data_IF_207372142327
#
_entry.id   IF_207372142327
#
_cell.length_a   1.000
_cell.length_b   1.000
_cell.length_c   1.000
_cell.angle_alpha   90.00
_cell.angle_beta   90.00
_cell.angle_gamma   90.00
#
_symmetry.space_group_name_H-M   'P 1'
#
loop_
_entity.id
_entity.type
_entity.pdbx_description
1 polymer ?
#
# COMPACT_ATOMS: atom_id res chain seq x y z
N UNK A 1 -19.17 6.79 0.51
CA UNK A 1 -17.82 6.45 1.15
C UNK A 1 -18.85 5.15 2.32
N UNK A 2 -16.98 4.68 2.84
CA UNK A 2 -17.83 3.60 3.78
C UNK A 2 -18.40 3.83 4.83
N UNK A 3 -19.35 2.98 5.27
CA UNK A 3 -20.23 3.53 6.60
C UNK A 3 -19.73 3.11 7.95
N UNK A 4 -19.99 3.69 9.25
CA UNK A 4 -19.45 3.25 10.11
C UNK A 4 -19.28 1.77 10.19
N UNK A 5 -18.24 1.18 11.23
CA UNK A 5 -17.79 0.03 11.64
C UNK A 5 -17.52 -0.25 13.07
N UNK A 6 -17.72 -1.41 13.64
CA UNK A 6 -17.61 -1.55 15.13
C UNK A 6 -15.99 -1.62 15.03
N UNK A 7 -14.74 -1.88 14.18
CA UNK A 7 -13.68 -1.40 14.53
C UNK A 7 -13.04 -0.34 14.58
N UNK A 8 -13.73 0.60 14.34
CA UNK A 8 -13.18 1.93 13.94
C UNK A 8 -12.83 2.22 15.45
N UNK A 9 -12.26 3.50 15.34
CA UNK A 9 -12.23 4.05 16.91
C UNK A 9 -12.17 5.58 16.77
N UNK A 10 -13.22 6.02 18.17
CA UNK A 10 -13.55 7.06 18.42
C UNK A 10 -12.53 8.17 18.55
N UNK A 11 -12.85 9.12 18.45
CA UNK A 11 -11.64 10.55 19.09
C UNK A 11 -12.09 12.00 19.24
N UNK A 12 -11.83 12.92 19.01
CA UNK A 12 -12.01 14.18 19.55
C UNK A 12 -11.19 15.09 18.81
N UNK A 13 -11.57 16.32 17.93
CA UNK A 13 -10.71 17.43 17.93
C UNK A 13 -11.03 19.10 19.19
N UNK A 14 -10.12 18.92 19.56
CA UNK A 14 -9.90 20.37 20.20
C UNK A 14 -9.15 21.64 19.85
N UNK A 15 -10.03 22.74 20.61
CA UNK A 15 -8.64 24.04 19.98
C UNK A 15 -8.87 24.73 21.59
N UNK A 16 -8.33 26.35 21.31
CA UNK A 16 -8.54 26.78 22.64
C UNK A 16 -9.90 27.35 23.04
N UNK A 17 -10.82 26.78 22.24
CA UNK A 17 -12.54 26.96 22.74
C UNK A 17 -12.76 26.07 23.52
N UNK A 18 -11.71 24.68 24.04
CA UNK A 18 -11.71 24.10 25.05
C UNK A 18 -10.79 24.37 25.86
N UNK A 19 -10.54 25.60 27.04
CA UNK A 19 -10.04 25.97 27.92
C UNK A 19 -9.29 24.95 28.56
N UNK A 20 -10.33 24.20 29.48
CA UNK A 20 -10.11 23.33 30.41
C UNK A 20 -11.00 21.72 30.24
N UNK A 21 -9.60 20.91 29.89
CA UNK A 21 -9.96 19.66 29.43
C UNK A 21 -9.73 18.80 30.42
N UNK A 22 -10.37 18.01 31.36
CA UNK A 22 -9.75 17.37 32.04
C UNK A 22 -9.52 15.92 31.24
N UNK A 23 -8.40 15.79 30.94
CA UNK A 23 -7.83 14.17 30.12
C UNK A 23 -8.16 12.94 30.74
N UNK A 24 -8.11 12.86 31.90
CA UNK A 24 -8.02 11.41 32.37
C UNK A 24 -9.61 11.33 32.22
N UNK A 25 -10.69 11.98 32.75
CA UNK A 25 -11.79 11.98 32.44
C UNK A 25 -12.69 11.17 30.83
N UNK A 26 -11.49 12.23 29.97
CA UNK A 26 -11.69 12.16 28.66
C UNK A 26 -11.01 10.66 28.14
N UNK A 27 -9.92 10.37 28.48
CA UNK A 27 -9.15 8.66 28.16
C UNK A 27 -10.45 7.60 29.01
N UNK A 28 -11.36 7.89 30.00
CA UNK A 28 -11.53 6.72 30.53
C UNK A 28 -13.02 7.33 29.86
N UNK A 29 -13.78 7.67 28.73
CA UNK A 29 -14.55 7.74 28.34
C UNK A 29 -14.38 6.87 27.02
N UNK A 30 -13.00 6.18 27.04
CA UNK A 30 -13.03 5.72 25.55
C UNK A 30 -12.27 6.33 24.28
N UNK A 31 -12.05 7.81 24.77
CA UNK A 31 -11.50 8.36 23.52
C UNK A 31 -10.09 7.88 23.16
N UNK A 32 -9.98 7.61 22.19
CA UNK A 32 -8.49 6.87 21.39
C UNK A 32 -7.86 7.40 21.09
N UNK A 33 -8.17 8.95 20.38
CA UNK A 33 -7.04 9.93 19.92
C UNK A 33 -7.76 11.62 20.32
N UNK A 34 -6.56 12.21 19.60
CA UNK A 34 -6.83 13.43 19.65
C UNK A 34 -6.45 14.41 18.64
N UNK A 35 -6.72 15.35 18.04
CA UNK A 35 -6.25 16.45 17.03
C UNK A 35 -6.67 17.90 17.85
N UNK A 36 -5.56 18.26 17.75
CA UNK A 36 -5.51 19.84 18.64
C UNK A 36 -5.46 21.19 17.58
N UNK A 37 -5.87 22.03 17.84
CA UNK A 37 -5.39 23.01 16.63
C UNK A 37 -4.33 23.43 17.54
N UNK A 38 -3.01 23.87 16.45
CA UNK A 38 -1.73 24.26 16.44
C UNK A 38 -1.68 25.44 16.33
N UNK A 39 -2.05 26.12 14.79
CA UNK A 39 -1.95 27.01 14.09
C UNK A 39 -2.98 27.63 13.35
N UNK A 40 -3.63 29.09 12.69
CA UNK A 40 -4.01 29.57 12.13
C UNK A 40 -3.64 30.65 11.01
N UNK A 41 -3.62 30.57 10.38
CA UNK A 41 -2.88 31.39 9.10
C UNK A 41 -1.54 31.38 9.11
N UNK A 42 -1.12 32.70 8.76
CA UNK A 42 0.56 33.06 8.80
C UNK A 42 1.15 33.08 10.04
N UNK A 43 0.19 33.62 11.15
CA UNK A 43 0.76 33.61 12.55
C UNK A 43 0.36 33.22 13.57
N UNK A 44 -0.91 32.96 13.64
CA UNK A 44 -1.31 32.84 15.09
C UNK A 44 -1.03 31.04 15.32
N UNK A 45 -0.31 31.15 16.94
CA UNK A 45 -0.33 29.41 17.46
C UNK A 45 -1.68 30.18 18.76
N UNK A 46 -1.86 28.60 18.60
CA UNK A 46 -2.81 27.86 19.36
C UNK A 46 -2.49 28.09 20.81
N UNK A 47 -2.69 28.93 21.63
CA UNK A 47 -2.01 28.99 22.80
C UNK A 47 -2.97 27.80 24.23
N UNK A 48 -3.69 27.06 23.62
CA UNK A 48 -3.55 25.60 23.96
C UNK A 48 -2.98 24.52 23.84
N UNK A 49 -2.15 24.60 22.47
CA UNK A 49 -1.86 23.22 22.21
C UNK A 49 -0.74 22.90 23.00
N UNK A 50 0.11 23.22 23.62
CA UNK A 50 0.79 22.81 24.08
C UNK A 50 0.81 22.06 25.52
N UNK A 51 -0.46 22.58 26.19
CA UNK A 51 -1.08 22.11 27.36
C UNK A 51 -1.58 20.93 27.06
N UNK A 52 -2.54 20.96 26.07
CA UNK A 52 -3.76 19.83 25.59
C UNK A 52 -2.99 18.35 24.77
N UNK A 53 -1.47 18.76 24.46
CA UNK A 53 -1.21 18.03 23.84
C UNK A 53 0.07 17.19 24.98
N UNK A 54 0.48 17.84 25.64
CA UNK A 54 1.15 17.03 27.03
C UNK A 54 0.08 16.22 27.80
N UNK A 55 -1.23 17.12 28.02
CA UNK A 55 -2.09 16.45 29.14
C UNK A 55 -2.63 15.30 28.24
N UNK A 56 -3.25 15.24 27.43
CA UNK A 56 -3.33 14.61 26.40
C UNK A 56 -2.82 13.31 26.49
N UNK A 57 -1.02 12.89 26.00
CA UNK A 57 -0.28 11.82 26.12
C UNK A 57 -0.15 11.72 27.03
N UNK A 58 -0.58 12.34 28.40
CA UNK A 58 0.16 12.27 30.10
C UNK A 58 -1.30 10.82 29.92
N UNK A 59 -2.47 11.26 30.02
CA UNK A 59 -3.56 10.61 29.63
C UNK A 59 -3.61 9.23 29.13
N UNK A 60 -2.55 9.07 27.95
CA UNK A 60 -2.50 7.76 27.18
C UNK A 60 -2.94 8.38 25.85
N UNK A 61 -3.90 9.40 25.70
CA UNK A 61 -4.52 9.58 24.37
C UNK A 61 -3.51 9.98 23.00
N UNK A 62 -2.90 9.89 21.95
CA UNK A 62 -2.22 9.78 21.03
C UNK A 62 -2.49 11.43 20.33
N UNK A 63 -1.94 12.10 20.09
CA UNK A 63 -2.12 13.81 19.87
C UNK A 63 -1.66 13.83 17.99
N UNK A 64 -2.82 14.30 17.45
CA UNK A 64 -2.22 15.13 16.27
C UNK A 64 -2.42 16.65 16.36
N UNK A 65 -1.94 17.13 15.12
CA UNK A 65 -2.27 18.40 15.30
C UNK A 65 -2.79 18.91 13.75
N UNK A 66 -3.52 20.07 14.24
CA UNK A 66 -4.27 20.32 12.29
C UNK A 66 -3.99 22.26 11.63
N UNK A 67 -3.66 22.36 11.48
CA UNK A 67 -3.19 24.00 11.06
C UNK A 67 -5.12 24.59 10.07
N UNK A 68 -5.46 25.78 10.73
CA UNK A 68 -6.80 26.20 10.05
C UNK A 68 -6.13 27.19 9.00
N UNK A 69 -6.63 26.73 7.57
CA UNK A 69 -6.15 27.76 6.39
C UNK A 69 -6.72 28.53 5.94
N UNK A 70 -5.92 29.70 5.40
CA UNK A 70 -6.72 31.29 4.82
C UNK A 70 -6.04 31.36 3.46
N UNK A 71 -6.24 30.27 2.56
CA UNK A 71 -5.54 30.42 1.34
C UNK A 71 -6.40 32.13 0.75
N UNK A 72 -7.28 32.71 0.80
CA UNK A 72 -7.42 33.78 0.86
C UNK A 72 -6.96 35.11 0.80
N UNK A 73 -6.40 34.80 1.67
CA UNK A 73 -4.97 36.22 2.03
C UNK A 73 -3.99 35.64 2.66
N UNK A 74 -3.46 34.03 2.69
CA UNK A 74 -1.88 33.99 3.35
C UNK A 74 -1.40 33.12 1.69
N UNK A 75 0.29 32.77 1.96
CA UNK A 75 0.72 31.75 0.81
C UNK A 75 0.71 30.57 1.66
N UNK A 76 0.81 29.44 0.66
CA UNK A 76 1.25 28.28 1.64
C UNK A 76 2.10 28.19 1.65
N UNK A 77 3.16 28.78 1.86
CA UNK A 77 4.86 28.66 2.31
C UNK A 77 4.63 29.08 4.01
N UNK A 78 3.89 30.61 3.95
CA UNK A 78 3.89 31.45 5.18
C UNK A 78 3.11 30.54 6.12
N UNK A 79 1.97 30.16 6.02
CA UNK A 79 1.02 29.22 6.63
C UNK A 79 1.94 27.91 7.37
N UNK A 80 2.40 27.34 6.00
CA UNK A 80 3.07 25.85 6.16
C UNK A 80 4.28 26.23 7.61
N UNK A 81 5.14 27.03 7.38
CA UNK A 81 5.72 27.85 8.06
C UNK A 81 5.83 27.97 9.69
N UNK A 82 4.51 28.74 9.70
CA UNK A 82 3.65 28.83 10.77
C UNK A 82 3.53 27.63 11.68
N UNK A 83 2.65 26.37 10.86
CA UNK A 83 2.55 25.52 11.61
C UNK A 83 3.68 24.26 11.86
N UNK A 84 4.55 24.57 11.14
CA UNK A 84 6.35 23.10 11.58
C UNK A 84 6.75 24.12 12.28
N UNK A 85 6.80 25.70 12.72
CA UNK A 85 7.34 26.01 13.95
C UNK A 85 6.38 25.73 15.46
N UNK A 86 4.92 25.47 15.26
CA UNK A 86 4.32 25.08 16.57
C UNK A 86 4.67 23.45 16.57
N UNK A 87 4.87 22.37 15.22
CA UNK A 87 4.83 21.01 15.39
C UNK A 87 6.68 21.24 16.09
N UNK A 88 7.93 21.74 15.91
CA UNK A 88 8.95 21.95 16.66
C UNK A 88 8.77 21.87 17.67
N UNK A 89 8.02 22.60 18.33
CA UNK A 89 7.67 22.81 19.82
C UNK A 89 7.35 21.51 20.61
N UNK A 90 6.37 21.07 20.33
CA UNK A 90 5.23 20.15 20.68
C UNK A 90 5.20 18.51 20.07
N UNK A 91 6.00 17.52 21.08
CA UNK A 91 5.56 16.39 20.21
C UNK A 91 4.38 15.58 20.21
N UNK A 92 4.30 15.06 18.39
CA UNK A 92 2.84 14.61 18.33
C UNK A 92 2.89 13.52 17.41
N UNK A 93 2.27 12.14 18.24
CA UNK A 93 1.93 10.87 17.67
C UNK A 93 1.41 10.41 16.17
N UNK A 94 0.51 11.28 15.85
CA UNK A 94 -0.22 11.49 14.89
C UNK A 94 0.11 12.27 13.16
N UNK A 95 -0.40 11.78 12.09
CA UNK A 95 0.26 12.70 10.73
C UNK A 95 -0.52 14.21 11.38
N UNK A 96 0.07 15.14 10.84
CA UNK A 96 -0.54 16.53 10.88
C UNK A 96 -1.09 16.78 9.73
N UNK A 97 -2.27 17.36 10.11
CA UNK A 97 -3.61 17.96 9.21
C UNK A 97 -3.60 18.84 8.50
N UNK A 98 -4.14 19.36 7.42
CA UNK A 98 -4.68 20.75 6.64
C UNK A 98 -5.91 21.22 6.74
N UNK A 99 -6.50 21.88 8.06
CA UNK A 99 -8.05 22.40 7.55
C UNK A 99 -8.31 22.92 7.21
N UNK A 100 -9.20 22.90 5.88
CA UNK A 100 -9.11 23.27 4.61
C UNK A 100 -10.70 23.97 4.46
N UNK A 101 -11.68 24.27 5.03
CA UNK A 101 -12.55 25.30 5.64
C UNK A 101 -12.68 26.53 5.01
N UNK A 102 -11.98 27.88 5.16
CA UNK A 102 -11.98 28.99 4.58
C UNK A 102 -11.05 29.58 3.38
N UNK A 103 -12.16 30.93 2.88
CA UNK A 103 -13.14 31.04 3.37
C UNK A 103 -14.76 30.78 3.38
N UNK A 104 -15.84 30.39 4.45
CA UNK A 104 -16.71 29.68 4.79
C UNK A 104 -17.99 29.93 3.82
N UNK A 105 -17.46 30.92 2.10
CA UNK A 105 -18.52 31.63 2.17
C UNK A 105 -17.97 31.93 0.60
N UNK A 106 -19.06 32.13 -0.43
CA UNK A 106 -18.62 32.32 -1.64
C UNK A 106 -17.02 33.27 -2.12
N UNK A 107 -16.42 33.35 -2.93
CA UNK A 107 -15.48 33.93 -2.93
C UNK A 107 -14.62 33.94 -4.50
N UNK A 108 -15.70 34.93 -5.42
CA UNK A 108 -14.72 34.78 -6.85
C UNK A 108 -13.38 35.24 -7.14
N UNK A 109 -12.92 35.87 -6.20
CA UNK A 109 -11.56 35.84 -6.53
C UNK A 109 -10.66 34.22 -6.52
N UNK A 110 -11.33 33.58 -5.85
CA UNK A 110 -10.80 31.65 -5.45
C UNK A 110 -11.39 30.81 -6.41
N UNK A 111 -10.32 30.61 -7.18
CA UNK A 111 -10.94 29.28 -7.87
C UNK A 111 -10.41 27.57 -6.96
N UNK A 112 -11.03 26.51 -7.82
CA UNK A 112 -11.20 25.38 -7.34
C UNK A 112 -9.50 24.92 -7.27
N UNK A 113 -9.00 24.97 -8.97
CA UNK A 113 -7.49 25.05 -9.35
C UNK A 113 -6.48 25.95 -8.12
N UNK A 114 -7.22 27.07 -7.59
CA UNK A 114 -5.84 27.95 -6.65
C UNK A 114 -5.96 27.25 -5.20
N UNK A 115 -7.37 26.68 -4.58
CA UNK A 115 -7.44 26.24 -3.56
C UNK A 115 -6.74 24.83 -3.41
N UNK A 116 -6.80 24.28 -4.76
CA UNK A 116 -5.99 22.85 -4.78
C UNK A 116 -4.72 22.98 -4.79
N UNK A 117 -4.22 24.13 -5.78
CA UNK A 117 -2.65 24.17 -5.50
C UNK A 117 -2.11 24.42 -4.82
N UNK A 118 -2.88 25.61 -3.99
CA UNK A 118 -2.17 25.89 -2.64
C UNK A 118 -2.57 24.98 -1.19
N UNK A 119 -3.47 24.05 -1.25
CA UNK A 119 -3.15 22.86 -0.66
C UNK A 119 -2.07 22.13 -0.61
N UNK A 120 -2.21 21.40 -1.96
CA UNK A 120 -1.06 20.43 -2.05
C UNK A 120 0.01 21.24 -2.22
N UNK A 121 0.66 22.60 -2.04
CA UNK A 121 1.98 23.20 -2.12
C UNK A 121 2.41 22.88 -0.31
N UNK A 122 1.25 23.38 0.46
CA UNK A 122 1.44 23.51 2.25
C UNK A 122 1.25 21.94 2.33
N UNK A 123 0.30 21.15 2.33
CA UNK A 123 1.23 19.96 2.23
C UNK A 123 2.27 19.17 2.18
N UNK A 124 2.76 19.63 0.96
CA UNK A 124 4.20 18.81 0.53
C UNK A 124 5.26 19.16 1.45
N UNK A 125 5.11 20.69 1.52
CA UNK A 125 6.43 21.70 2.31
C UNK A 125 6.01 20.92 4.13
N UNK A 126 5.06 20.45 4.50
CA UNK A 126 4.70 19.82 6.21
C UNK A 126 5.56 18.70 6.01
N UNK A 127 4.81 17.70 4.56
CA UNK A 127 5.17 16.46 4.89
C UNK A 127 6.66 16.09 4.26
N UNK A 128 7.62 17.02 3.49
CA UNK A 128 9.00 17.02 3.52
C UNK A 128 9.45 17.43 4.72
N UNK A 129 8.67 18.40 5.43
CA UNK A 129 10.10 18.82 6.78
C UNK A 129 9.76 17.75 7.95
N UNK A 130 8.36 17.17 8.18
CA UNK A 130 7.88 16.63 9.55
C UNK A 130 8.81 14.70 8.52
N UNK A 131 8.44 14.63 7.84
CA UNK A 131 8.60 12.79 7.14
C UNK A 131 7.22 12.13 7.31
N UNK A 132 6.04 12.53 7.67
CA UNK A 132 4.87 12.48 7.99
C UNK A 132 4.04 12.48 6.30
N UNK A 133 3.22 11.68 6.58
CA UNK A 133 2.06 12.03 5.22
C UNK A 133 1.08 13.37 6.23
N UNK A 134 0.54 13.51 5.83
CA UNK A 134 -0.08 15.32 5.87
C UNK A 134 -1.73 14.76 5.57
N UNK A 135 -2.99 15.10 6.26
CA UNK A 135 -3.94 14.89 5.95
C UNK A 135 -5.18 16.10 5.64
N UNK A 136 -6.03 15.96 4.65
CA UNK A 136 -6.78 17.09 4.26
C UNK A 136 -8.26 16.85 4.91
N UNK A 137 -8.55 17.31 5.78
CA UNK A 137 -9.33 18.23 6.53
C UNK A 137 -10.49 18.81 5.61
N UNK A 138 -11.64 18.17 5.37
CA UNK A 138 -12.90 19.39 4.66
C UNK A 138 -13.95 18.71 4.63
N UNK A 139 -14.52 19.47 3.94
CA UNK A 139 -16.19 18.89 3.56
C UNK A 139 -16.66 19.06 2.44
N UNK A 140 -17.44 18.23 1.87
CA UNK A 140 -18.35 18.39 0.14
C UNK A 140 -18.81 19.93 0.16
N UNK A 141 -19.50 20.40 0.93
CA UNK A 141 -20.13 21.51 1.04
C UNK A 141 -19.24 22.94 0.54
N UNK A 142 -17.64 22.62 1.08
CA UNK A 142 -16.77 23.74 0.81
C UNK A 142 -15.82 22.89 -1.05
N UNK A 143 -16.16 21.88 -1.18
CA UNK A 143 -15.26 21.31 -2.48
C UNK A 143 -16.54 22.06 -3.54
N UNK A 144 -17.66 21.43 -2.76
CA UNK A 144 -18.69 21.80 -4.05
C UNK A 144 -18.62 23.76 -4.19
N UNK A 145 -18.68 24.64 -3.45
CA UNK A 145 -18.71 25.91 -3.59
C UNK A 145 -17.62 26.44 -4.10
N UNK A 146 -16.18 25.76 -3.89
CA UNK A 146 -15.04 26.58 -4.98
C UNK A 146 -15.28 25.79 -6.43
N UNK A 147 -15.51 24.37 -6.14
CA UNK A 147 -15.17 23.12 -7.37
C UNK A 147 -13.88 23.04 -7.03
N UNK A 148 -13.08 22.72 -6.10
CA UNK A 148 -12.02 21.95 -5.67
C UNK A 148 -12.07 20.29 -6.03
N UNK A 149 -11.53 20.53 -6.84
CA UNK A 149 -11.17 18.32 -7.58
C UNK A 149 -9.36 18.18 -7.80
N UNK A 150 -9.14 17.15 -7.64
CA UNK A 150 -7.66 16.64 -8.11
C UNK A 150 -6.91 16.84 -6.31
N UNK A 151 -7.55 16.31 -5.33
CA UNK A 151 -6.66 16.41 -4.12
C UNK A 151 -7.28 14.86 -3.74
N UNK A 152 -8.04 13.83 -4.30
CA UNK A 152 -8.36 12.68 -3.89
C UNK A 152 -7.23 11.56 -3.63
N UNK A 153 -5.94 12.07 -3.99
CA UNK A 153 -4.87 11.47 -3.50
C UNK A 153 -4.52 11.25 -2.32
N UNK A 154 -4.80 12.19 -1.51
CA UNK A 154 -4.69 12.89 -0.12
C UNK A 154 -5.81 12.20 0.56
N UNK A 155 -5.01 11.70 1.79
CA UNK A 155 -5.62 10.87 2.86
C UNK A 155 -6.93 12.08 3.51
N UNK A 156 -8.18 11.81 3.64
CA UNK A 156 -9.12 12.74 3.79
C UNK A 156 -9.52 12.31 5.55
N UNK A 157 -9.78 13.45 6.20
CA UNK A 157 -10.74 13.69 7.62
C UNK A 157 -12.08 14.76 6.97
N UNK A 158 -12.64 14.02 6.78
CA UNK A 158 -14.11 14.39 6.03
C UNK A 158 -14.96 15.12 7.48
N UNK A 159 -15.38 16.24 7.03
CA UNK A 159 -16.43 16.93 7.98
C UNK A 159 -17.83 16.71 7.11
N UNK A 160 -18.45 15.61 7.92
CA UNK A 160 -19.74 15.29 7.60
C UNK A 160 -20.72 15.15 9.01
N UNK A 161 -21.66 16.18 9.11
CA UNK A 161 -22.70 16.13 10.75
C UNK A 161 -23.39 14.94 10.43
N UNK A 162 -23.57 13.62 10.41
CA UNK A 162 -25.01 12.79 10.20
C UNK A 162 -24.39 11.20 10.68
N UNK A 163 -25.27 10.45 10.99
CA UNK A 163 -25.38 9.02 10.98
C UNK A 163 -25.04 8.57 9.99
N UNK A 164 -25.45 8.77 8.67
CA UNK A 164 -25.73 8.38 7.23
C UNK A 164 -23.80 8.25 7.09
N UNK A 165 -23.56 7.02 6.22
CA UNK A 165 -22.11 7.25 5.59
C UNK A 165 -22.25 8.75 4.36
N UNK A 166 -20.74 9.22 4.71
CA UNK A 166 -20.26 10.17 3.68
C UNK A 166 -20.93 9.39 2.32
N UNK A 167 -21.50 10.74 1.57
CA UNK A 167 -21.29 10.55 -0.13
C UNK A 167 -20.01 10.60 -1.07
N UNK A 168 -19.50 10.05 -2.01
CA UNK A 168 -18.86 10.43 -2.95
C UNK A 168 -18.43 12.06 -3.00
N UNK A 169 -17.13 12.40 -3.03
CA UNK A 169 -17.46 13.67 -3.96
C UNK A 169 -15.98 14.09 -4.15
N UNK A 170 -15.80 15.17 -4.82
CA UNK A 170 -14.12 15.37 -5.85
C UNK A 170 -13.54 14.40 -6.08
N UNK A 171 -13.68 13.19 -6.06
CA UNK A 171 -12.97 12.25 -6.71
C UNK A 171 -12.57 11.21 -5.15
N UNK A 172 -12.56 11.75 -4.25
CA UNK A 172 -12.76 10.46 -2.81
C UNK A 172 -13.76 9.88 -2.71
N UNK A 173 -13.76 8.35 -2.66
CA UNK A 173 -14.47 7.05 -2.31
C UNK A 173 -14.22 6.69 -1.07
N UNK A 174 -13.33 7.11 -0.26
CA UNK A 174 -12.97 7.00 1.25
C UNK A 174 -12.54 7.72 1.85
N UNK A 175 -12.76 7.63 2.92
CA UNK A 175 -12.06 8.72 4.78
C UNK A 175 -11.29 8.05 5.04
N UNK A 176 -10.43 8.51 5.74
CA UNK A 176 -9.12 7.88 7.05
C UNK A 176 -9.92 8.59 8.23
N UNK A 177 -10.32 9.59 8.45
CA UNK A 177 -11.21 10.12 9.59
C UNK A 177 -12.18 10.99 8.97
N UNK A 178 -13.37 10.68 10.10
CA UNK A 178 -14.74 11.33 9.76
C UNK A 178 -15.41 12.16 10.86
N UNK A 179 -15.66 13.29 10.94
CA UNK A 179 -15.87 14.28 11.77
C UNK A 179 -17.23 14.07 11.41
N UNK A 180 -18.59 13.54 12.33
CA UNK A 180 -19.43 13.18 12.53
C UNK A 180 -20.94 14.00 12.76
N UNK A 181 -20.10 14.47 13.95
CA UNK A 181 -20.96 16.08 14.86
C UNK A 181 -19.93 16.84 15.66
N UNK A 182 -20.82 18.11 15.86
CA UNK A 182 -19.75 19.03 16.14
C UNK A 182 -20.57 19.08 17.81
N UNK A 183 -21.52 18.39 17.78
CA UNK A 183 -22.20 18.65 19.32
C UNK A 183 -22.31 17.28 20.30
N UNK A 184 -21.02 16.59 20.24
CA UNK A 184 -20.54 15.55 21.26
C UNK A 184 -20.92 16.07 22.44
N UNK A 185 -21.05 14.66 23.86
CA UNK A 185 -20.53 15.36 25.24
C UNK A 185 -19.83 13.58 25.23
N UNK A 186 -18.46 14.74 25.79
CA UNK A 186 -17.15 13.55 26.44
C UNK A 186 -17.23 14.34 27.96
N UNK A 187 -16.68 13.02 28.82
CA UNK A 187 -16.56 13.74 30.58
C UNK A 187 -15.21 13.88 30.41
N UNK A 188 -15.17 15.33 31.18
CA UNK A 188 -14.05 15.83 31.17
C UNK A 188 -13.77 17.40 30.40
N UNK A 189 -15.18 17.22 29.43
CA UNK A 189 -15.06 18.80 28.17
C UNK A 189 -16.10 19.64 28.75
N UNK A 190 -16.33 20.72 29.00
CA UNK A 190 -17.35 21.22 28.96
C UNK A 190 -17.89 21.79 27.70
N UNK A 191 -19.89 21.60 27.77
CA UNK A 191 -20.53 21.56 26.26
C UNK A 191 -19.90 20.78 25.15
N UNK A 192 -20.46 21.41 24.25
CA UNK A 192 -20.45 20.48 23.03
C UNK A 192 -18.67 20.66 22.08
N UNK A 193 -18.21 19.11 22.58
CA UNK A 193 -16.80 18.56 21.35
C UNK A 193 -17.34 17.94 19.77
N UNK A 194 -16.27 18.06 18.81
CA UNK A 194 -16.12 17.67 18.02
C UNK A 194 -16.11 16.42 17.86
N UNK A 195 -16.76 15.27 17.67
CA UNK A 195 -16.14 13.82 17.51
C UNK A 195 -15.70 13.32 16.03
N UNK A 196 -15.23 11.80 16.12
CA UNK A 196 -14.49 11.79 14.89
C UNK A 196 -14.28 10.35 14.94
N UNK A 197 -14.81 9.60 14.03
CA UNK A 197 -14.53 8.25 13.63
C UNK A 197 -13.21 8.19 13.19
N UNK A 198 -12.62 6.97 13.00
CA UNK A 198 -11.10 6.60 12.45
C UNK A 198 -11.22 5.20 12.27
N UNK A 199 -10.47 4.98 10.90
CA UNK A 199 -10.30 3.59 10.22
C UNK A 199 -9.37 3.05 10.95
N UNK A 200 -8.53 3.28 11.82
CA UNK A 200 -7.66 2.98 12.80
C UNK A 200 -6.55 3.54 13.24
N UNK A 201 -5.93 3.44 14.53
CA UNK A 201 -4.98 4.31 15.13
C UNK A 201 -3.52 4.35 14.38
N UNK A 202 -3.60 3.02 14.27
CA UNK A 202 -1.93 2.95 12.74
C UNK A 202 -2.33 4.07 11.27
N UNK A 203 -3.53 3.82 11.26
CA UNK A 203 -3.78 5.19 9.84
C UNK A 203 -3.31 5.86 10.21
N UNK A 204 -3.81 6.58 11.42
CA UNK A 204 -3.64 8.03 11.87
C UNK A 204 -2.21 8.27 12.54
N UNK A 205 -1.14 7.30 12.41
CA UNK A 205 -0.04 8.00 12.43
C UNK A 205 0.55 8.59 11.28
N UNK A 206 -0.01 8.81 10.38
CA UNK A 206 0.73 9.47 8.89
C UNK A 206 2.25 9.08 8.71
N UNK A 207 2.41 7.61 9.71
CA UNK A 207 3.93 7.31 8.95
C UNK A 207 3.86 6.92 7.24
N UNK A 208 4.74 7.64 6.52
CA UNK A 208 4.90 7.61 5.39
C UNK A 208 4.70 6.40 4.99
N UNK A 209 3.71 5.98 4.02
CA UNK A 209 3.67 4.34 3.05
C UNK A 209 5.03 4.02 3.00
N UNK A 210 5.90 3.31 3.72
CA UNK A 210 6.86 2.68 3.24
C UNK A 210 6.96 3.11 1.50
N UNK A 211 7.82 3.94 1.04
CA UNK A 211 8.52 3.90 -0.39
C UNK A 211 9.18 3.17 -0.25
N UNK A 212 8.64 1.81 -0.80
CA UNK A 212 9.10 0.98 -1.04
C UNK A 212 9.96 0.87 -2.33
N UNK A 213 10.76 0.73 -2.72
CA UNK A 213 11.94 0.96 -3.71
C UNK A 213 11.38 -0.22 -4.75
N UNK A 214 11.48 0.47 -6.17
CA UNK A 214 10.59 -0.18 -7.05
C UNK A 214 11.43 -1.69 -8.02
N UNK A 215 11.10 -2.28 -8.43
CA UNK A 215 12.03 -3.65 -9.39
C UNK A 215 11.16 -3.38 -10.62
N UNK A 216 11.52 -3.68 -11.94
CA UNK A 216 11.09 -3.69 -12.84
C UNK A 216 10.44 -5.66 -12.72
N UNK A 217 9.07 -5.00 -13.37
CA UNK A 217 8.62 -6.98 -13.20
C UNK A 217 7.87 -6.83 -14.85
N UNK A 218 8.44 -8.39 -15.31
CA UNK A 218 7.77 -8.92 -16.29
C UNK A 218 7.15 -10.39 -15.76
N UNK A 219 6.10 -10.38 -16.55
CA UNK A 219 5.24 -12.00 -16.15
C UNK A 219 5.48 -12.76 -17.56
N UNK A 220 6.08 -13.91 -17.57
CA UNK A 220 5.82 -14.62 -19.08
C UNK A 220 6.67 -14.19 -19.70
N UNK A 221 7.51 -13.37 -19.73
CA UNK A 221 8.73 -12.75 -20.57
C UNK A 221 8.26 -11.39 -21.02
N UNK A 222 6.89 -10.81 -20.49
CA UNK A 222 6.07 -9.78 -21.01
C UNK A 222 6.40 -8.48 -19.84
N UNK A 223 6.34 -7.20 -20.45
CA UNK A 223 6.50 -6.23 -19.67
C UNK A 223 5.16 -6.29 -18.64
N UNK A 224 5.62 -5.96 -17.31
CA UNK A 224 4.11 -5.44 -16.26
C UNK A 224 4.94 -4.55 -15.76
N UNK A 225 3.43 -3.78 -14.80
CA UNK A 225 3.78 -3.03 -13.82
C UNK A 225 5.12 -3.09 -12.93
N UNK A 226 5.70 -2.43 -12.57
CA UNK A 226 6.62 -2.20 -11.64
C UNK A 226 6.28 -3.08 -10.05
N UNK A 227 7.03 -3.69 -9.33
CA UNK A 227 7.09 -4.37 -8.58
C UNK A 227 7.37 -3.75 -7.06
N UNK A 228 7.41 -3.58 -6.08
CA UNK A 228 7.60 -3.04 -4.87
C UNK A 228 8.44 -3.90 -4.09
N UNK A 229 9.47 -3.14 -3.31
CA UNK A 229 10.54 -4.38 -2.31
C UNK A 229 9.61 -4.28 -0.79
N UNK A 230 9.81 -5.14 0.03
CA UNK A 230 9.21 -5.29 1.13
C UNK A 230 10.25 -6.43 1.59
N UNK A 231 10.99 -5.88 2.74
CA UNK A 231 11.65 -6.57 3.76
C UNK A 231 12.81 -7.86 2.63
N UNK A 232 13.35 -6.81 1.23
CA UNK A 232 14.42 -7.54 0.46
C UNK A 232 13.45 -8.65 -0.52
N UNK A 233 12.23 -8.53 -0.69
CA UNK A 233 11.36 -9.21 -1.25
C UNK A 233 10.63 -8.26 -2.01
N UNK A 234 10.35 -8.74 -3.54
CA UNK A 234 9.51 -7.91 -4.45
C UNK A 234 8.06 -8.65 -4.46
N UNK A 235 7.53 -7.62 -4.48
CA UNK A 235 5.77 -7.85 -4.28
C UNK A 235 5.17 -7.52 -5.44
N UNK A 236 4.12 -8.20 -5.97
CA UNK A 236 3.66 -7.59 -7.10
C UNK A 236 1.71 -7.17 -7.35
N UNK A 237 1.94 -6.44 -7.99
CA UNK A 237 0.61 -5.91 -8.03
C UNK A 237 -0.82 -7.20 -7.95
N UNK A 238 -1.21 -7.50 -7.50
CA UNK A 238 -2.36 -8.55 -7.32
C UNK A 238 -2.99 -9.36 -8.88
N UNK A 239 -3.51 -8.39 -9.60
CA UNK A 239 -3.88 -8.13 -10.86
C UNK A 239 -2.20 -9.58 -11.82
N UNK A 240 -1.37 -9.39 -11.18
CA UNK A 240 -0.59 -10.66 -12.12
C UNK A 240 -1.01 -12.15 -11.44
N UNK A 241 -1.85 -12.07 -10.95
CA UNK A 241 -2.24 -13.36 -10.57
C UNK A 241 -3.12 -13.54 -11.81
N UNK A 242 -3.83 -12.84 -12.72
CA UNK A 242 -4.85 -12.72 -14.09
C UNK A 242 -4.05 -13.26 -15.20
N UNK A 243 -2.50 -13.13 -15.09
CA UNK A 243 -2.19 -13.42 -16.03
C UNK A 243 -1.38 -15.15 -15.88
N UNK A 244 -1.62 -15.08 -14.56
CA UNK A 244 -0.99 -16.77 -14.30
C UNK A 244 -2.15 -18.07 -14.10
N UNK A 245 -3.40 -17.35 -14.60
CA UNK A 245 -4.99 -18.07 -14.58
C UNK A 245 -4.88 -18.63 -13.20
N UNK A 246 -4.44 -18.33 -12.14
CA UNK A 246 -4.33 -18.50 -10.23
C UNK A 246 -5.73 -17.82 -10.15
N UNK A 247 -6.51 -18.49 -9.52
CA UNK A 247 -7.92 -18.49 -8.88
C UNK A 247 -7.83 -17.76 -7.79
N UNK A 248 -8.39 -16.57 -7.51
CA UNK A 248 -8.83 -15.73 -6.51
C UNK A 248 -9.83 -15.59 -5.81
N UNK A 249 -9.90 -14.92 -4.95
CA UNK A 249 -11.04 -14.15 -4.23
C UNK A 249 -10.55 -13.32 -3.23
N UNK A 250 -11.03 -11.79 -3.35
CA UNK A 250 -10.32 -10.35 -2.78
C UNK A 250 -11.67 -10.69 -1.45
N UNK A 251 -10.76 -10.68 0.14
CA UNK A 251 -11.33 -10.31 0.93
C UNK A 251 -11.74 -9.04 1.93
N UNK A 252 -11.01 -8.06 1.06
CA UNK A 252 -11.10 -6.57 1.78
C UNK A 252 -9.66 -6.49 2.28
N UNK A 253 -9.20 -5.51 2.74
CA UNK A 253 -7.99 -5.06 3.87
C UNK A 253 -6.91 -5.98 3.12
N UNK A 254 -6.31 -5.83 2.22
CA UNK A 254 -5.21 -6.55 1.57
C UNK A 254 -5.10 -8.22 1.17
N UNK A 255 -6.06 -9.15 1.77
CA UNK A 255 -6.46 -10.07 2.02
C UNK A 255 -7.25 -10.71 0.68
N UNK A 256 -6.26 -12.08 0.67
CA UNK A 256 -7.14 -12.26 -1.24
C UNK A 256 -6.78 -14.12 -0.58
N UNK A 257 -8.21 -14.81 -0.58
CA UNK A 257 -7.74 -16.23 -0.91
C UNK A 257 -6.92 -16.52 -2.46
N UNK A 258 -5.98 -17.73 -2.66
CA UNK A 258 -5.48 -17.90 -3.74
C UNK A 258 -4.97 -19.39 -3.72
N UNK A 259 -5.47 -20.18 -4.39
CA UNK A 259 -5.71 -21.34 -4.56
C UNK A 259 -5.85 -22.01 -3.51
N UNK A 260 -7.61 -21.50 -2.69
CA UNK A 260 -7.75 -21.78 -1.62
C UNK A 260 -7.04 -21.68 -0.12
N UNK A 261 -6.24 -20.99 -0.21
CA UNK A 261 -5.62 -20.15 1.09
C UNK A 261 -5.53 -18.70 1.16
N UNK A 262 -5.54 -18.17 2.55
CA UNK A 262 -5.59 -17.06 2.92
C UNK A 262 -3.94 -16.37 2.89
N UNK A 263 -3.88 -15.13 2.10
CA UNK A 263 -2.41 -14.76 2.01
C UNK A 263 -3.00 -12.67 2.70
N UNK A 264 -1.87 -12.70 3.08
CA UNK A 264 -2.08 -10.76 3.08
C UNK A 264 -1.18 -10.37 2.40
N UNK A 265 -1.70 -9.30 1.50
CA UNK A 265 -0.77 -8.39 0.53
C UNK A 265 -0.41 -7.54 1.51
N UNK A 266 0.32 -6.34 0.71
CA UNK A 266 0.77 -5.20 1.50
C UNK A 266 -0.08 -3.69 0.34
N UNK A 267 -1.24 -3.23 1.47
CA UNK A 267 -1.66 -2.66 0.67
C UNK A 267 -0.83 -1.09 0.34
N UNK A 268 -0.69 -0.94 -0.94
CA UNK A 268 -0.18 0.40 -1.22
C UNK A 268 -0.34 0.91 -2.75
N UNK A 269 -0.61 2.55 -2.21
CA UNK A 269 -1.44 3.48 -3.73
C UNK A 269 -2.50 2.78 -3.48
N UNK A 270 -3.29 2.15 -2.87
CA UNK A 270 -4.68 1.90 -2.73
C UNK A 270 -5.01 0.20 -3.67
N UNK A 271 -3.53 -0.52 -4.29
CA UNK A 271 -4.05 -1.38 -4.78
C UNK A 271 -3.16 -2.08 -3.76
N UNK A 272 -3.35 -3.59 -3.82
CA UNK A 272 -3.07 -5.10 -3.42
C UNK A 272 -1.53 -5.19 -3.67
N UNK A 273 -0.19 -5.43 -2.88
CA UNK A 273 0.69 -5.97 -3.91
C UNK A 273 0.83 -7.76 -2.89
N UNK A 274 1.23 -8.33 -3.60
CA UNK A 274 1.56 -10.14 -3.50
C UNK A 274 2.91 -10.26 -3.05
N UNK A 275 3.55 -11.02 -2.35
CA UNK A 275 4.57 -11.75 -2.18
C UNK A 275 4.44 -12.19 -3.95
N UNK A 276 6.01 -12.21 -4.68
CA UNK A 276 5.70 -12.69 -6.18
C UNK A 276 5.33 -14.23 -5.95
N UNK A 277 5.87 -15.56 -4.86
CA UNK A 277 6.07 -16.41 -4.58
C UNK A 277 4.54 -17.26 -4.57
N UNK A 278 3.70 -16.30 -3.99
CA UNK A 278 2.60 -16.52 -3.73
C UNK A 278 1.01 -15.82 -5.21
N UNK A 279 2.41 -15.85 -6.07
CA UNK A 279 1.49 -15.70 -7.91
C UNK A 279 0.61 -16.84 -8.38
N UNK A 280 1.13 -17.93 -8.31
CA UNK A 280 0.88 -18.85 -8.63
C UNK A 280 2.09 -20.21 -7.57
N UNK A 281 1.36 -21.52 -7.80
CA UNK A 281 1.94 -22.71 -6.63
C UNK A 281 3.73 -23.04 -7.13
N UNK A 282 3.68 -22.83 -8.79
CA UNK A 282 5.04 -23.15 -9.57
C UNK A 282 5.22 -21.63 -10.20
N UNK A 283 5.69 -20.77 -9.86
CA UNK A 283 5.81 -19.50 -9.97
C UNK A 283 7.40 -19.70 -10.11
N UNK A 284 8.49 -18.92 -10.90
CA UNK A 284 10.19 -18.88 -10.51
C UNK A 284 10.22 -17.22 -11.29
N UNK A 285 11.27 -16.83 -10.14
CA UNK A 285 11.55 -15.83 -10.68
C UNK A 285 13.32 -15.98 -11.63
N UNK A 286 13.32 -15.42 -12.52
CA UNK A 286 14.65 -15.02 -12.84
C UNK A 286 14.90 -13.55 -13.61
N UNK A 287 16.03 -13.12 -13.13
CA UNK A 287 17.01 -12.02 -12.77
C UNK A 287 16.89 -11.23 -14.44
N UNK A 288 16.16 -10.58 -14.71
CA UNK A 288 16.50 -9.27 -15.68
C UNK A 288 17.06 -8.06 -15.11
N UNK A 289 17.63 -7.11 -16.30
CA UNK A 289 18.46 -5.91 -15.74
C UNK A 289 16.94 -5.23 -14.88
N UNK A 290 17.47 -4.43 -14.17
CA UNK A 290 16.84 -3.57 -12.90
C UNK A 290 15.96 -4.74 -12.25
N UNK A 291 15.22 -5.55 -12.28
CA UNK A 291 14.62 -6.49 -11.98
C UNK A 291 14.16 -8.19 -12.08
N UNK A 292 12.75 -8.69 -12.38
CA UNK A 292 12.23 -9.74 -12.37
C UNK A 292 11.32 -10.06 -13.39
N UNK A 293 11.44 -11.40 -14.32
CA UNK A 293 10.78 -11.80 -14.58
C UNK A 293 10.48 -13.23 -13.98
N UNK A 294 9.26 -12.95 -13.73
CA UNK A 294 8.25 -14.07 -12.90
C UNK A 294 7.77 -14.92 -13.83
N UNK A 295 7.73 -16.19 -14.06
CA UNK A 295 7.50 -17.14 -15.07
C UNK A 295 6.68 -18.68 -14.25
N UNK A 296 5.92 -19.04 -14.76
CA UNK A 296 4.98 -19.95 -14.38
C UNK A 296 5.45 -21.32 -14.78
N UNK A 297 5.80 -22.52 -14.42
CA UNK A 297 6.27 -23.34 -14.84
C UNK A 297 5.37 -24.45 -14.48
N UNK A 298 4.39 -24.85 -15.30
CA UNK A 298 3.42 -26.11 -15.28
C UNK A 298 4.38 -27.47 -15.61
N UNK A 299 3.63 -28.26 -14.67
CA UNK A 299 4.09 -29.62 -14.61
C UNK A 299 3.95 -30.20 -15.84
N UNK A 300 4.51 -31.24 -16.43
CA UNK A 300 4.41 -32.41 -17.85
C UNK A 300 4.69 -33.77 -17.40
N UNK A 301 4.13 -34.83 -17.24
CA UNK A 301 4.41 -36.14 -17.56
C UNK A 301 5.83 -35.89 -18.22
N UNK A 302 6.78 -37.09 -17.94
CA UNK A 302 7.93 -37.39 -18.54
C UNK A 302 8.13 -39.17 -18.67
N UNK A 303 8.16 -39.63 -19.65
CA UNK A 303 8.79 -40.80 -19.92
C UNK A 303 10.13 -41.31 -20.87
N UNK A 304 10.50 -41.72 -20.17
CA UNK A 304 12.48 -42.34 -20.97
C UNK A 304 12.98 -43.44 -20.81
N UNK A 305 12.74 -43.38 -22.16
CA UNK A 305 12.42 -45.13 -23.48
C UNK A 305 11.28 -45.98 -23.32
N UNK A 306 10.04 -45.03 -23.00
CA UNK A 306 9.04 -45.57 -22.35
C UNK A 306 8.75 -45.83 -21.12
N UNK A 307 9.46 -45.69 -20.08
CA UNK A 307 9.05 -45.80 -18.80
C UNK A 307 8.63 -44.45 -18.22
N UNK A 308 7.82 -44.45 -17.27
CA UNK A 308 7.50 -43.63 -16.46
C UNK A 308 8.75 -42.94 -15.53
N UNK A 309 8.94 -41.44 -15.49
CA UNK A 309 9.97 -40.89 -15.28
C UNK A 309 9.24 -39.40 -14.02
N UNK A 310 10.27 -39.26 -13.52
CA UNK A 310 9.55 -37.54 -12.28
C UNK A 310 9.05 -36.55 -13.53
N UNK A 311 8.47 -36.04 -13.23
CA UNK A 311 7.48 -34.71 -14.24
C UNK A 311 8.67 -33.70 -14.91
N UNK A 312 8.42 -32.57 -15.70
CA UNK A 312 9.30 -32.08 -16.36
C UNK A 312 8.46 -30.77 -16.39
N UNK A 313 9.11 -29.50 -15.83
CA UNK A 313 8.49 -28.75 -16.39
C UNK A 313 8.66 -27.74 -17.40
N UNK A 314 7.66 -27.20 -17.32
CA UNK A 314 7.01 -26.51 -18.87
C UNK A 314 7.46 -24.87 -18.85
N UNK A 315 8.55 -24.16 -19.37
CA UNK A 315 9.05 -22.80 -19.89
C UNK A 315 8.81 -22.49 -21.15
N UNK A 316 8.15 -21.50 -21.58
CA UNK A 316 8.01 -20.90 -22.78
C UNK A 316 7.48 -22.06 -24.17
N UNK A 317 6.50 -23.20 -23.96
CA UNK A 317 5.92 -24.16 -24.08
C UNK A 317 7.24 -25.30 -24.80
N UNK A 318 8.31 -24.91 -23.86
CA UNK A 318 9.08 -26.04 -24.28
C UNK A 318 9.08 -27.19 -23.18
N UNK A 319 9.36 -28.15 -22.70
CA UNK A 319 9.75 -29.17 -21.59
C UNK A 319 11.24 -29.42 -21.45
N UNK A 320 11.34 -29.21 -19.74
CA UNK A 320 12.59 -29.28 -19.13
C UNK A 320 12.28 -30.52 -18.44
N UNK A 321 14.05 -30.95 -18.34
CA UNK A 321 13.50 -32.52 -17.52
C UNK A 321 15.01 -32.29 -16.74
N UNK A 322 14.55 -32.73 -15.40
CA UNK A 322 15.63 -32.82 -14.49
C UNK A 322 16.72 -33.47 -15.11
N UNK A 323 17.88 -32.92 -14.87
CA UNK A 323 19.23 -33.51 -15.25
C UNK A 323 19.75 -34.73 -15.59
N UNK A 324 19.28 -35.24 -14.05
CA UNK A 324 19.11 -36.73 -13.75
C UNK A 324 19.06 -37.69 -14.89
N UNK A 325 18.21 -37.36 -15.96
CA UNK A 325 17.82 -37.78 -17.21
C UNK A 325 18.84 -38.47 -17.72
N UNK A 326 20.16 -37.05 -17.53
CA UNK A 326 21.80 -37.49 -18.31
C UNK A 326 21.96 -38.68 -17.82
N UNK A 327 21.47 -39.25 -16.89
CA UNK A 327 22.55 -40.96 -16.38
C UNK A 327 21.57 -41.44 -16.90
N UNK A 328 20.30 -42.00 -17.42
CA UNK A 328 19.06 -42.52 -17.96
C UNK A 328 19.81 -42.83 -19.27
N UNK A 329 19.93 -41.74 -19.88
CA UNK A 329 20.56 -41.95 -21.36
C UNK A 329 22.16 -42.24 -21.39
N UNK A 330 22.74 -42.50 -20.46
CA UNK A 330 23.89 -42.54 -20.38
C UNK A 330 25.07 -41.15 -20.85
N UNK A 331 24.69 -40.41 -21.24
CA UNK A 331 24.98 -39.27 -21.78
C UNK A 331 25.73 -38.54 -21.10
N UNK A 332 27.36 -38.67 -21.52
CA UNK A 332 28.48 -37.91 -20.76
C UNK A 332 28.43 -36.47 -20.27
N UNK A 333 28.25 -35.66 -19.14
CA UNK A 333 28.28 -34.97 -18.54
C UNK A 333 29.42 -34.51 -17.21
N UNK A 334 29.29 -33.28 -17.05
CA UNK A 334 30.25 -32.14 -16.03
C UNK A 334 29.79 -31.45 -15.61
N UNK A 335 29.22 -31.63 -14.20
CA UNK A 335 28.60 -30.11 -13.49
C UNK A 335 29.32 -29.37 -13.33
N UNK A 336 29.60 -27.71 -13.65
CA UNK A 336 30.35 -26.67 -13.60
C UNK A 336 29.67 -25.68 -12.34
N UNK A 337 28.14 -25.88 -11.83
CA UNK A 337 27.70 -25.40 -10.77
C UNK A 337 26.62 -24.39 -11.61
N UNK A 338 25.62 -23.69 -10.39
CA UNK A 338 25.04 -22.40 -11.35
C UNK A 338 23.75 -23.23 -12.31
N UNK A 339 23.36 -24.58 -12.86
CA UNK A 339 22.51 -24.88 -13.28
C UNK A 339 23.19 -25.22 -14.92
N UNK A 340 25.02 -24.41 -14.50
CA UNK A 340 25.49 -24.93 -16.00
C UNK A 340 26.34 -26.38 -16.03
N UNK A 341 26.18 -27.54 -17.31
CA UNK A 341 26.84 -28.27 -17.54
C UNK A 341 27.48 -28.59 -19.00
N UNK A 342 28.88 -29.36 -18.76
CA UNK A 342 29.14 -29.51 -20.18
C UNK A 342 28.42 -31.19 -20.41
N UNK A 343 27.58 -30.82 -21.28
CA UNK A 343 26.73 -32.48 -22.24
C UNK A 343 27.31 -32.35 -23.64
N UNK A 344 27.86 -34.23 -23.56
CA UNK A 344 28.55 -33.77 -25.09
C UNK A 344 29.45 -32.97 -25.46
N UNK A 345 30.17 -32.75 -24.50
CA UNK A 345 31.29 -31.62 -24.96
C UNK A 345 30.76 -30.21 -25.21
N UNK A 346 29.77 -29.90 -25.13
CA UNK A 346 29.10 -28.64 -25.17
C UNK A 346 28.34 -28.05 -23.91
N UNK A 347 28.60 -26.77 -23.82
CA UNK A 347 27.91 -26.23 -22.49
C UNK A 347 26.85 -26.01 -22.83
N UNK A 348 26.03 -26.23 -21.66
CA UNK A 348 24.46 -26.58 -21.92
C UNK A 348 23.84 -25.27 -20.70
N UNK A 349 23.16 -24.86 -20.40
CA UNK A 349 22.35 -23.96 -19.07
C UNK A 349 21.16 -23.92 -18.77
N UNK A 350 20.97 -25.10 -18.40
CA UNK A 350 19.73 -25.92 -17.68
C UNK A 350 19.09 -24.47 -16.53
N UNK A 351 17.82 -24.60 -16.34
CA UNK A 351 17.12 -24.01 -15.30
C UNK A 351 16.86 -24.53 -14.36
N UNK A 352 17.51 -23.90 -13.30
CA UNK A 352 17.29 -23.83 -11.64
C UNK A 352 15.84 -24.27 -11.26
N UNK A 353 15.17 -24.90 -10.70
CA UNK A 353 13.88 -24.89 -9.83
C UNK A 353 13.68 -26.05 -9.30
N UNK A 354 13.02 -25.42 -7.98
CA UNK A 354 13.21 -26.04 -6.77
C UNK A 354 14.68 -26.72 -6.26
N UNK A 355 15.99 -25.64 -6.30
CA UNK A 355 17.03 -26.57 -5.98
C UNK A 355 17.57 -27.40 -7.01
N UNK A 356 16.90 -27.76 -7.89
CA UNK A 356 17.77 -28.52 -8.47
C UNK A 356 17.59 -28.27 -10.10
N UNK A 357 18.36 -28.85 -11.16
CA UNK A 357 18.85 -28.08 -12.62
C UNK A 357 17.89 -28.97 -13.71
N UNK A 358 16.86 -27.95 -14.28
CA UNK A 358 16.02 -28.76 -15.58
C UNK A 358 16.88 -28.43 -16.60
N UNK A 359 16.63 -29.63 -18.03
CA UNK A 359 17.74 -29.46 -18.85
C UNK A 359 16.57 -29.27 -20.17
N UNK A 360 16.59 -28.51 -21.21
CA UNK A 360 16.05 -28.56 -22.07
C UNK A 360 15.68 -30.33 -23.05
N UNK A 361 14.95 -30.64 -23.01
CA UNK A 361 14.80 -32.01 -23.74
C UNK A 361 15.82 -32.47 -24.54
N UNK A 362 15.76 -31.95 -25.14
CA UNK A 362 16.16 -31.85 -26.86
C UNK A 362 18.31 -31.73 -26.59
N UNK A 363 18.16 -31.78 -25.13
CA UNK A 363 19.95 -31.69 -24.68
C UNK A 363 20.30 -32.68 -24.13
N UNK A 364 19.35 -33.56 -23.75
CA UNK A 364 19.71 -34.91 -22.81
C UNK A 364 20.21 -35.70 -23.73
N UNK A 365 20.64 -35.78 -24.99
CA UNK A 365 21.36 -36.54 -26.10
C UNK A 365 20.98 -36.13 -27.39
N UNK A 366 22.08 -36.60 -28.22
CA UNK A 366 22.52 -36.11 -29.54
C UNK A 366 21.23 -36.72 -30.27
N UNK A 367 20.78 -37.56 -29.99
CA UNK A 367 19.61 -38.30 -30.50
C UNK A 367 18.16 -38.37 -30.00
N UNK A 368 17.92 -37.68 -29.30
CA UNK A 368 16.79 -38.15 -27.99
C UNK A 368 15.62 -37.30 -29.28
N UNK A 369 14.53 -38.22 -29.00
CA UNK A 369 13.09 -37.70 -30.07
C UNK A 369 12.04 -37.60 -28.59
N UNK A 370 11.47 -36.74 -29.08
CA UNK A 370 10.33 -36.52 -28.28
C UNK A 370 8.80 -36.83 -28.78
N UNK A 371 8.14 -38.03 -28.17
CA UNK A 371 6.90 -39.11 -28.58
C UNK A 371 5.81 -38.47 -27.61
N UNK A 372 4.50 -37.37 -28.22
CA UNK A 372 3.63 -37.31 -27.26
C UNK A 372 3.27 -39.04 -26.52
N UNK A 373 2.49 -38.12 -25.27
CA UNK A 373 1.84 -39.45 -24.53
C UNK A 373 0.84 -38.60 -23.67
N UNK A 374 -0.14 -39.23 -22.95
CA UNK A 374 -1.35 -38.69 -22.38
C UNK A 374 -0.57 -37.66 -20.88
N UNK A 375 -1.06 -35.92 -21.46
CA UNK A 375 -0.39 -35.00 -19.96
C UNK A 375 1.22 -34.95 -20.37
N UNK A 376 2.06 -35.37 -21.22
CA UNK A 376 3.02 -35.62 -21.27
C UNK A 376 4.04 -35.88 -22.87
N UNK A 377 5.60 -35.98 -22.57
CA UNK A 377 6.45 -36.19 -23.75
C UNK A 377 7.11 -37.93 -23.01
N UNK A 378 7.17 -38.51 -23.97
CA UNK A 378 8.27 -39.78 -24.16
C UNK A 378 9.60 -39.23 -24.63
N UNK A 379 10.40 -39.27 -24.01
CA UNK A 379 11.74 -39.06 -24.52
C UNK A 379 12.65 -40.19 -24.95
N UNK A 380 13.07 -40.57 -26.07
CA UNK A 380 13.35 -41.76 -26.46
C UNK A 380 14.94 -41.72 -27.56
N UNK A 381 15.53 -42.59 -26.76
CA UNK A 381 17.06 -42.48 -27.62
C UNK A 381 17.08 -43.71 -28.49
N UNK A 382 17.16 -43.48 -29.83
CA UNK A 382 17.40 -44.80 -30.49
C UNK A 382 18.78 -45.20 -30.64
#
# INVERSE_FOLDING_TARGET
>A
MQGRSDSFITGIDVSNYQPNVDWTQVSASGIAFAYIKATEGMRTQDAMFPTHAANARAAGIPVGAYHFAHPESNTPQDEANNFLAALNSVTTDLAPVLDLESPPQQNSALTGDFIANWARTFINLVAEATGKRVFLYTGKWYTDMYGVTGLSDISLWISYYSTSAPPDFAGWTEWTMWQYTESGTVNGISGNVDMNLAVSLDALRGIATPVYATKKVQINGKPWMDGIVVNDETYVVWTALQAFNTPYTYKGNGVMTIDGADVQGVVYNGDTYLLWTTLAKNVQSIAIDGGWNFVYCPTKKVQLNGKPWMDGIVINDETYVIWTALQEFKTPFTYKGNGLMTIDGVDVQGVVYNGDTYLLWNTLARDVQAQPITDGWNFVVS
#
